data_IF_789661301700
#
_entry.id   IF_789661301700
#
_cell.length_a   1.000
_cell.length_b   1.000
_cell.length_c   1.000
_cell.angle_alpha   90.00
_cell.angle_beta   90.00
_cell.angle_gamma   90.00
#
_symmetry.space_group_name_H-M   'P 1'
#
loop_
_entity.id
_entity.type
_entity.pdbx_description
1 polymer ?
#
# COMPACT_ATOMS: atom_id res chain seq x y z
N UNK A 1 11.23 13.69 -26.96
CA UNK A 1 12.45 12.87 -26.70
C UNK A 1 12.76 14.36 -26.08
N UNK A 2 12.65 14.55 -24.74
CA UNK A 2 13.04 15.96 -24.37
C UNK A 2 14.21 15.62 -23.26
N UNK A 3 15.30 15.92 -23.49
CA UNK A 3 16.30 15.68 -22.02
C UNK A 3 16.17 17.75 -21.87
N UNK A 4 16.69 17.61 -20.29
CA UNK A 4 17.61 18.79 -19.94
C UNK A 4 16.86 19.40 -18.70
N UNK A 5 17.65 20.03 -17.31
CA UNK A 5 19.04 19.46 -17.08
C UNK A 5 18.74 18.94 -15.28
N UNK A 6 20.04 18.60 -15.04
CA UNK A 6 20.05 18.36 -13.35
C UNK A 6 20.40 19.12 -12.58
N UNK A 7 19.85 19.50 -11.10
CA UNK A 7 20.55 20.29 -10.04
C UNK A 7 21.68 19.28 -9.15
N UNK A 8 22.47 19.53 -9.35
CA UNK A 8 23.74 19.17 -8.43
C UNK A 8 23.39 19.66 -6.85
N UNK A 9 22.89 18.54 -5.87
CA UNK A 9 23.10 19.16 -4.66
C UNK A 9 24.58 18.48 -4.08
N UNK A 10 25.28 19.17 -3.86
CA UNK A 10 26.79 18.70 -3.21
C UNK A 10 26.65 18.58 -1.33
N UNK A 11 26.41 17.75 -0.92
CA UNK A 11 26.74 17.56 0.91
C UNK A 11 27.46 16.51 1.22
N UNK A 12 28.52 16.90 1.64
CA UNK A 12 29.77 16.16 1.82
C UNK A 12 29.39 15.65 3.54
N UNK A 13 29.02 15.00 3.72
CA UNK A 13 28.94 14.39 5.75
C UNK A 13 30.33 12.89 6.00
N UNK A 14 31.81 13.85 6.78
CA UNK A 14 32.62 12.58 6.85
C UNK A 14 32.24 12.33 8.34
N UNK A 15 31.64 11.38 8.91
CA UNK A 15 31.58 11.45 10.24
C UNK A 15 32.20 10.33 11.25
N UNK A 16 33.34 10.51 11.95
CA UNK A 16 33.85 8.97 12.96
C UNK A 16 32.28 8.70 14.34
N UNK A 17 31.80 7.95 14.28
CA UNK A 17 31.04 8.37 15.81
C UNK A 17 32.44 7.32 16.47
N UNK A 18 32.26 7.64 17.56
CA UNK A 18 33.27 6.68 18.62
C UNK A 18 32.88 6.69 19.84
N UNK A 19 31.86 5.57 20.01
CA UNK A 19 31.35 5.74 21.67
C UNK A 19 32.48 5.06 22.84
N UNK A 20 32.52 5.66 23.92
CA UNK A 20 33.66 5.47 24.90
C UNK A 20 32.50 4.33 25.55
N UNK A 21 33.19 3.09 25.61
CA UNK A 21 32.13 2.48 26.97
C UNK A 21 33.07 1.89 28.05
N UNK A 22 33.16 2.09 29.41
CA UNK A 22 34.05 2.32 30.32
C UNK A 22 34.12 0.17 30.53
N UNK A 23 35.66 0.02 29.80
CA UNK A 23 36.31 -1.21 30.12
C UNK A 23 37.22 -1.25 28.87
N UNK A 24 38.27 -2.22 28.46
CA UNK A 24 39.43 -2.14 27.39
C UNK A 24 38.95 -2.95 26.35
N UNK A 25 37.85 -2.29 25.61
CA UNK A 25 37.51 -2.98 24.26
C UNK A 25 37.29 -2.34 23.16
N UNK A 26 38.24 -1.64 21.98
CA UNK A 26 37.75 -1.06 21.30
C UNK A 26 36.87 -1.37 20.09
N UNK A 27 35.79 -1.08 20.27
CA UNK A 27 34.74 -1.20 18.78
C UNK A 27 35.01 -0.26 18.02
N UNK A 28 35.60 -1.31 16.69
CA UNK A 28 36.12 0.01 15.22
C UNK A 28 34.72 -0.12 14.64
N UNK A 29 33.90 0.29 13.97
CA UNK A 29 33.00 -0.10 13.01
C UNK A 29 33.54 0.87 11.61
N UNK A 30 33.63 0.39 10.74
CA UNK A 30 33.85 0.75 8.89
C UNK A 30 33.03 1.04 7.98
N UNK A 31 31.99 1.94 7.27
CA UNK A 31 31.02 2.31 6.74
C UNK A 31 31.47 2.87 5.49
N UNK A 32 31.28 3.12 4.21
CA UNK A 32 31.96 2.91 2.84
C UNK A 32 30.26 2.45 2.23
N UNK A 33 29.90 3.97 2.26
CA UNK A 33 28.77 4.20 1.23
C UNK A 33 28.84 5.21 0.66
N UNK A 34 28.39 5.13 -0.96
CA UNK A 34 28.50 6.03 -2.10
C UNK A 34 26.94 6.01 -2.44
N UNK A 35 26.88 7.40 -2.58
CA UNK A 35 25.41 8.11 -3.09
C UNK A 35 25.92 8.55 -4.56
N UNK A 36 24.36 7.47 -5.31
CA UNK A 36 24.78 7.41 -6.37
C UNK A 36 23.37 8.36 -7.31
N UNK A 37 23.22 8.97 -8.07
CA UNK A 37 22.28 9.75 -9.03
C UNK A 37 21.91 8.17 -10.08
N UNK A 38 20.76 7.67 -9.62
CA UNK A 38 20.09 6.33 -10.26
C UNK A 38 18.86 7.09 -11.13
N UNK A 39 18.63 6.45 -12.26
CA UNK A 39 17.37 6.17 -12.92
C UNK A 39 16.71 5.83 -12.39
N UNK A 40 15.02 5.16 -11.38
CA UNK A 40 14.54 4.86 -11.25
C UNK A 40 13.01 4.92 -12.65
N UNK A 41 12.28 3.77 -12.79
CA UNK A 41 10.94 3.78 -13.42
C UNK A 41 9.62 2.89 -13.08
N UNK A 42 8.93 4.32 -12.60
CA UNK A 42 7.83 3.81 -12.49
C UNK A 42 6.99 2.97 -13.84
N UNK A 43 5.58 2.46 -13.62
CA UNK A 43 5.17 1.67 -14.43
C UNK A 43 3.64 1.46 -14.26
N UNK A 44 2.87 2.29 -15.25
CA UNK A 44 1.36 2.21 -15.15
C UNK A 44 0.81 1.50 -16.53
N UNK A 45 -0.10 0.99 -15.92
CA UNK A 45 -1.69 0.12 -17.05
C UNK A 45 -2.31 1.02 -16.88
N UNK A 46 -3.30 1.95 -17.70
CA UNK A 46 -4.62 2.48 -17.31
C UNK A 46 -5.48 1.46 -18.16
N UNK A 47 -6.67 1.78 -17.62
CA UNK A 47 -8.02 1.39 -17.93
C UNK A 47 -8.90 2.52 -18.05
N UNK A 48 -9.31 2.83 -19.22
CA UNK A 48 -10.30 4.21 -19.27
C UNK A 48 -11.67 4.07 -19.07
N UNK A 49 -11.94 4.68 -18.42
CA UNK A 49 -13.57 5.11 -17.79
C UNK A 49 -14.29 5.10 -18.87
N UNK A 50 -15.53 5.09 -19.05
CA UNK A 50 -16.25 5.56 -19.94
C UNK A 50 -17.23 6.76 -20.16
N UNK A 51 -17.70 7.06 -19.27
CA UNK A 51 -18.24 7.77 -18.37
C UNK A 51 -17.48 9.08 -17.75
N UNK A 52 -16.81 8.64 -17.15
CA UNK A 52 -15.79 9.65 -16.02
C UNK A 52 -14.33 9.27 -16.32
N UNK A 53 -13.57 9.48 -17.21
CA UNK A 53 -12.52 9.05 -17.80
C UNK A 53 -10.69 10.02 -17.50
N UNK A 54 -11.67 11.19 -16.54
CA UNK A 54 -11.11 12.06 -16.12
C UNK A 54 -10.94 11.91 -14.46
N UNK A 55 -11.19 10.78 -13.88
CA UNK A 55 -11.07 10.40 -12.62
C UNK A 55 -10.67 9.20 -12.11
N UNK A 56 -9.95 9.13 -11.42
CA UNK A 56 -8.84 8.11 -11.09
C UNK A 56 -9.08 7.10 -10.09
N UNK A 57 -9.35 5.81 -9.96
CA UNK A 57 -9.09 4.91 -9.22
C UNK A 57 -7.44 4.26 -9.52
N UNK A 58 -6.80 4.70 -8.29
CA UNK A 58 -5.50 3.77 -8.23
C UNK A 58 -5.10 2.96 -7.77
N UNK A 59 -4.33 1.41 -7.86
CA UNK A 59 -3.81 0.55 -7.57
C UNK A 59 -2.52 0.57 -7.44
N UNK A 60 -1.94 0.70 -6.25
CA UNK A 60 -0.20 0.60 -5.89
C UNK A 60 -0.12 -0.23 -5.43
N UNK A 61 1.82 -0.62 -5.72
CA UNK A 61 2.46 -1.32 -5.22
C UNK A 61 3.54 -0.94 -5.74
N UNK A 62 5.00 -1.01 -4.70
CA UNK A 62 6.04 -1.10 -5.45
C UNK A 62 6.75 -2.23 -5.74
N UNK A 63 8.11 -2.32 -6.49
CA UNK A 63 7.99 -3.03 -6.84
C UNK A 63 9.99 -3.52 -6.94
N UNK A 64 10.59 -2.62 -6.67
CA UNK A 64 12.46 -2.88 -5.80
C UNK A 64 11.91 -3.47 -4.93
N UNK A 65 12.92 -4.10 -4.57
CA UNK A 65 13.34 -4.60 -3.06
C UNK A 65 14.57 -4.63 -2.74
N UNK A 66 15.19 -4.97 -1.05
CA UNK A 66 17.00 -5.00 -1.02
C UNK A 66 17.42 -6.46 -1.71
N UNK A 67 16.35 -7.28 -1.78
CA UNK A 67 17.02 -8.56 -2.10
C UNK A 67 16.15 -9.41 -3.43
N UNK A 68 16.09 -10.03 -2.98
CA UNK A 68 15.00 -11.10 -3.73
C UNK A 68 13.28 -10.45 -3.58
N UNK A 69 13.12 -10.56 -1.85
CA UNK A 69 11.83 -9.70 -2.11
C UNK A 69 10.91 -10.34 -2.29
N UNK A 70 10.49 -11.33 -2.10
CA UNK A 70 9.56 -12.66 -2.01
C UNK A 70 7.81 -11.99 -1.77
N UNK A 71 7.96 -11.99 -0.32
CA UNK A 71 7.20 -11.02 0.86
C UNK A 71 7.37 -9.38 0.56
N UNK A 72 8.33 -8.77 0.21
CA UNK A 72 8.29 -7.05 0.18
C UNK A 72 9.47 -6.96 -1.02
N UNK A 73 8.56 -6.72 -2.00
CA UNK A 73 7.25 -6.80 -2.68
C UNK A 73 6.46 -7.32 -3.31
N UNK A 74 7.07 -8.49 -3.72
CA UNK A 74 6.43 -9.26 -5.04
C UNK A 74 5.35 -9.81 -4.67
N UNK A 75 4.99 -10.22 -3.28
CA UNK A 75 3.60 -10.46 -2.55
C UNK A 75 2.56 -9.90 -3.57
N UNK A 76 2.57 -8.52 -3.05
CA UNK A 76 2.06 -7.15 -4.21
C UNK A 76 1.77 -6.97 -5.24
N UNK A 77 3.18 -7.37 -5.81
CA UNK A 77 3.06 -6.99 -7.29
C UNK A 77 2.59 -8.19 -7.74
N UNK A 78 2.66 -9.36 -7.06
CA UNK A 78 1.87 -10.91 -7.72
C UNK A 78 0.68 -10.33 -7.97
N UNK A 79 -0.46 -9.99 -6.63
CA UNK A 79 -1.38 -10.07 -6.79
C UNK A 79 -1.96 -9.04 -7.33
N UNK A 80 -1.53 -7.63 -7.76
CA UNK A 80 -1.26 -6.60 -8.68
C UNK A 80 -1.60 -6.90 -10.32
N UNK A 81 -0.63 -7.77 -10.29
CA UNK A 81 -0.46 -8.08 -11.79
C UNK A 81 -1.83 -9.53 -12.07
N UNK A 82 -2.25 -10.48 -11.09
CA UNK A 82 -3.20 -11.20 -11.00
C UNK A 82 -4.49 -10.48 -11.14
N UNK A 83 -4.78 -8.94 -10.96
CA UNK A 83 -5.80 -8.18 -10.75
C UNK A 83 -5.64 -7.47 -12.42
N UNK A 84 -4.91 -7.36 -13.02
CA UNK A 84 -4.52 -6.80 -13.98
C UNK A 84 -5.27 -8.06 -14.97
N UNK A 85 -4.88 -8.82 -15.08
CA UNK A 85 -4.88 -10.23 -15.91
C UNK A 85 -6.76 -10.69 -15.55
N UNK A 86 -7.15 -10.25 -14.20
CA UNK A 86 -8.75 -10.68 -13.90
C UNK A 86 -9.78 -9.36 -14.55
N UNK A 87 -9.27 -8.17 -14.79
CA UNK A 87 -9.52 -7.11 -15.12
C UNK A 87 -9.52 -7.01 -17.01
N UNK A 88 -8.54 -7.68 -17.79
CA UNK A 88 -8.29 -7.93 -18.75
C UNK A 88 -9.73 -9.66 -19.41
N UNK A 89 -9.62 -10.18 -17.97
CA UNK A 89 -10.91 -10.94 -18.66
C UNK A 89 -12.16 -10.69 -19.39
N UNK A 90 -12.49 -9.64 -17.97
CA UNK A 90 -13.75 -9.28 -17.54
C UNK A 90 -14.01 -8.35 -18.96
N UNK A 91 -12.94 -7.38 -19.59
CA UNK A 91 -12.90 -6.87 -20.86
C UNK A 91 -13.23 -7.13 -21.64
N UNK A 92 -12.89 -8.45 -21.58
CA UNK A 92 -12.97 -9.66 -22.66
C UNK A 92 -14.36 -9.64 -23.10
N UNK A 93 -15.54 -9.63 -21.76
CA UNK A 93 -16.71 -9.96 -21.53
C UNK A 93 -17.53 -8.53 -21.93
N UNK A 94 -16.83 -7.79 -22.00
CA UNK A 94 -17.85 -6.45 -22.40
C UNK A 94 -17.36 -5.12 -20.68
N UNK A 95 -17.28 -5.74 -20.21
CA UNK A 95 -17.29 -4.85 -19.01
C UNK A 95 -16.26 -3.58 -19.28
N UNK A 96 -16.66 -2.30 -19.10
CA UNK A 96 -15.63 -1.03 -19.01
C UNK A 96 -16.42 -0.87 -17.40
N UNK A 97 -15.13 0.29 -17.17
CA UNK A 97 -15.45 0.84 -16.00
C UNK A 97 -16.19 1.99 -16.31
N UNK A 98 -16.74 2.71 -15.17
CA UNK A 98 -17.27 4.31 -15.34
C UNK A 98 -16.15 5.06 -15.26
N UNK A 99 -15.18 4.46 -14.27
CA UNK A 99 -13.79 5.97 -13.63
C UNK A 99 -12.79 5.18 -14.26
N UNK A 100 -12.02 5.75 -14.71
CA UNK A 100 -10.41 4.88 -15.07
C UNK A 100 -9.80 4.61 -13.87
N UNK A 101 -8.99 2.91 -14.27
CA UNK A 101 -8.38 2.54 -13.34
C UNK A 101 -7.20 2.82 -13.73
N UNK A 102 -6.15 2.81 -12.60
CA UNK A 102 -4.70 3.21 -13.05
C UNK A 102 -3.86 1.74 -12.31
N UNK A 103 -3.39 1.41 -12.83
CA UNK A 103 -2.57 -0.36 -11.32
C UNK A 103 -0.89 0.71 -11.83
N UNK A 104 -0.68 1.68 -11.07
CA UNK A 104 0.85 1.75 -10.33
C UNK A 104 1.82 0.52 -9.89
N UNK A 105 2.84 0.42 -10.50
CA UNK A 105 3.81 -0.04 -10.36
C UNK A 105 5.34 0.70 -10.23
N UNK A 106 5.36 0.59 -8.50
CA UNK A 106 6.29 1.93 -8.21
C UNK A 106 8.18 1.99 -8.03
N UNK A 107 8.68 2.81 -8.14
CA UNK A 107 10.14 2.03 -8.37
C UNK A 107 10.81 3.21 -7.12
N UNK A 108 12.02 2.22 -6.41
CA UNK A 108 12.69 2.73 -5.22
C UNK A 108 11.97 3.39 -4.27
N UNK A 109 11.29 2.67 -4.02
CA UNK A 109 10.28 2.36 -2.69
C UNK A 109 11.17 2.35 -1.53
N UNK A 110 12.21 1.70 -1.16
CA UNK A 110 13.08 0.94 -0.61
C UNK A 110 14.02 1.94 -0.13
N UNK A 111 14.29 2.93 -0.72
CA UNK A 111 15.18 4.05 -0.76
C UNK A 111 14.17 5.47 -0.40
N UNK A 112 13.44 5.62 0.53
CA UNK A 112 12.31 6.16 0.86
C UNK A 112 11.18 6.67 0.13
N UNK A 113 10.33 6.02 -0.82
CA UNK A 113 9.06 6.01 -1.74
C UNK A 113 9.34 6.76 -2.71
N UNK A 114 10.65 6.96 -3.08
CA UNK A 114 10.99 8.08 -4.42
C UNK A 114 10.26 7.84 -5.54
N UNK A 115 9.90 6.67 -5.81
CA UNK A 115 8.90 6.61 -7.20
C UNK A 115 7.55 7.17 -7.38
N UNK A 116 7.01 6.66 -5.94
CA UNK A 116 5.61 7.46 -5.52
C UNK A 116 5.64 8.92 -5.41
N UNK A 117 6.54 9.25 -4.21
CA UNK A 117 7.10 10.86 -3.98
C UNK A 117 7.30 11.40 -5.08
N UNK A 118 7.80 11.66 -6.47
CA UNK A 118 8.12 12.25 -7.42
C UNK A 118 6.76 12.41 -8.35
N UNK A 119 6.43 11.25 -8.43
CA UNK A 119 4.92 11.17 -8.98
C UNK A 119 4.22 12.18 -9.17
N UNK A 120 3.93 12.25 -7.14
CA UNK A 120 2.74 13.14 -6.74
C UNK A 120 3.49 14.27 -6.91
N UNK A 121 4.72 14.84 -6.78
CA UNK A 121 5.39 16.19 -7.03
C UNK A 121 5.27 16.59 -8.33
N UNK A 122 5.21 15.81 -9.28
CA UNK A 122 4.99 16.24 -10.69
C UNK A 122 3.86 16.32 -11.15
N UNK A 123 2.65 15.52 -10.21
CA UNK A 123 1.11 15.90 -10.63
C UNK A 123 -0.17 16.11 -9.68
N UNK A 124 1.01 17.22 -8.38
CA UNK A 124 0.23 17.29 -7.39
C UNK A 124 -0.88 18.32 -7.67
N UNK A 125 -0.51 19.12 -8.62
CA UNK A 125 -1.85 20.48 -8.92
C UNK A 125 -3.53 19.64 -9.44
N UNK A 126 -3.36 18.22 -9.94
CA UNK A 126 -4.34 17.26 -10.48
C UNK A 126 -5.01 16.41 -9.75
N UNK A 127 -3.81 16.11 -8.69
CA UNK A 127 -4.42 14.48 -8.14
C UNK A 127 -5.42 15.02 -7.56
N UNK A 128 -5.57 15.73 -6.26
CA UNK A 128 -6.76 16.07 -5.56
C UNK A 128 -7.88 16.46 -6.24
N UNK A 129 -8.03 16.56 -7.37
CA UNK A 129 -9.12 17.13 -8.17
C UNK A 129 -9.47 15.69 -8.95
N UNK A 130 -8.81 14.65 -9.51
CA UNK A 130 -9.00 13.31 -10.02
C UNK A 130 -9.12 12.51 -9.88
N UNK A 131 -8.18 12.05 -8.52
CA UNK A 131 -7.88 10.82 -7.93
C UNK A 131 -9.12 10.69 -7.20
N UNK A 132 -9.77 9.40 -6.88
CA UNK A 132 -10.93 9.34 -6.35
C UNK A 132 -10.54 8.55 -5.17
N UNK A 133 -9.35 7.42 -4.95
CA UNK A 133 -9.06 6.70 -4.27
C UNK A 133 -7.55 6.13 -4.57
N UNK A 134 -6.73 6.13 -3.44
CA UNK A 134 -5.76 4.90 -3.72
C UNK A 134 -5.70 3.91 -2.99
N UNK A 135 -5.33 2.96 -3.35
CA UNK A 135 -5.60 1.40 -2.88
C UNK A 135 -4.30 0.47 -2.79
N UNK A 136 -3.10 0.86 -1.48
CA UNK A 136 -2.34 0.12 -1.51
C UNK A 136 -2.01 -1.39 -1.32
N UNK A 137 -1.28 -1.85 -2.27
CA UNK A 137 -0.85 -3.17 -0.95
C UNK A 137 0.57 -3.16 -1.62
N UNK A 138 1.51 -3.17 -0.55
CA UNK A 138 2.86 -3.46 -0.53
C UNK A 138 3.33 -5.05 -0.45
N UNK A 139 3.19 -5.29 0.88
CA UNK A 139 3.25 -7.01 1.24
C UNK A 139 1.78 -7.59 0.80
N UNK A 140 1.50 -8.15 0.45
CA UNK A 140 0.04 -8.83 0.38
C UNK A 140 0.30 -9.98 1.34
N UNK A 141 1.17 -11.00 1.40
CA UNK A 141 1.14 -11.54 2.85
C UNK A 141 2.49 -11.74 3.03
N UNK A 142 2.28 -11.60 4.40
CA UNK A 142 3.63 -11.77 5.34
C UNK A 142 3.49 -12.81 6.82
N UNK A 143 1.90 -13.02 6.34
CA UNK A 143 1.64 -14.39 7.52
C UNK A 143 0.04 -14.57 7.50
N UNK A 144 -0.57 -15.36 8.70
CA UNK A 144 -1.75 -14.84 8.73
C UNK A 144 -2.44 -13.95 9.33
N UNK A 145 -3.81 -13.47 9.38
CA UNK A 145 -4.84 -12.69 9.91
C UNK A 145 -5.05 -11.27 9.29
N UNK A 146 -6.11 -11.04 8.62
CA UNK A 146 -6.00 -9.75 7.84
C UNK A 146 -5.94 -8.67 8.91
N UNK A 147 -5.32 -7.73 7.83
CA UNK A 147 -4.93 -6.10 8.35
C UNK A 147 -5.30 -5.14 6.95
N UNK A 148 -6.01 -4.44 8.32
CA UNK A 148 -6.26 -2.78 6.86
C UNK A 148 -5.97 -1.72 7.45
N UNK A 149 -5.80 -0.81 7.09
CA UNK A 149 -5.79 0.97 7.13
C UNK A 149 -6.44 1.68 6.31
N UNK A 150 -7.20 2.79 6.75
CA UNK A 150 -7.97 3.58 5.48
C UNK A 150 -8.30 4.73 6.59
N UNK A 151 -8.17 5.65 5.04
CA UNK A 151 -8.93 7.06 5.64
C UNK A 151 -10.44 6.78 6.47
N UNK A 152 -10.77 7.24 6.99
CA UNK A 152 -12.44 7.13 7.60
C UNK A 152 -13.82 6.95 6.34
N UNK A 153 -13.91 7.74 5.32
CA UNK A 153 -14.72 7.45 4.27
C UNK A 153 -15.04 6.20 3.82
N UNK A 154 -14.07 5.91 3.87
CA UNK A 154 -13.41 4.45 2.64
C UNK A 154 -14.06 3.00 3.97
N UNK A 155 -13.91 3.45 5.02
CA UNK A 155 -14.53 1.76 6.29
C UNK A 155 -15.85 0.95 5.65
N UNK A 156 -16.41 1.70 5.33
CA UNK A 156 -17.79 0.99 4.99
C UNK A 156 -17.51 0.38 3.90
N UNK A 157 -17.20 0.95 2.87
CA UNK A 157 -16.73 0.17 1.96
C UNK A 157 -15.52 -1.25 1.86
N UNK A 158 -14.69 -0.72 2.66
CA UNK A 158 -13.74 -2.09 3.14
C UNK A 158 -14.63 -3.34 3.76
N UNK A 159 -15.62 -3.08 4.86
CA UNK A 159 -16.28 -3.86 5.48
C UNK A 159 -17.36 -4.58 4.38
N UNK A 160 -18.29 -3.95 3.57
CA UNK A 160 -18.87 -4.59 2.85
C UNK A 160 -17.93 -5.50 1.67
N UNK A 161 -17.05 -5.13 1.48
CA UNK A 161 -16.31 -5.93 0.16
C UNK A 161 -15.58 -6.97 1.59
N UNK A 162 -15.03 -6.70 2.55
CA UNK A 162 -14.76 -7.87 2.92
C UNK A 162 -15.87 -9.15 3.74
N UNK A 163 -16.98 -8.71 3.76
CA UNK A 163 -18.42 -9.69 3.73
C UNK A 163 -18.10 -10.18 2.28
N UNK A 164 -17.64 -9.82 1.45
CA UNK A 164 -17.97 -10.48 -0.08
C UNK A 164 -16.75 -11.76 0.02
N UNK A 165 -15.59 -11.82 0.31
CA UNK A 165 -14.36 -12.88 -0.03
C UNK A 165 -14.73 -13.29 1.04
N UNK A 166 -14.26 -14.62 0.99
CA UNK A 166 -13.93 -15.85 1.58
C UNK A 166 -12.69 -15.57 2.16
N UNK A 167 -12.82 -16.60 3.64
CA UNK A 167 -11.72 -16.48 4.52
C UNK A 167 -10.25 -17.34 4.41
N UNK A 168 -9.51 -17.30 3.60
CA UNK A 168 -8.19 -18.21 2.93
C UNK A 168 -7.80 -19.08 3.94
N UNK A 169 -8.28 -18.73 5.64
CA UNK A 169 -8.17 -19.73 6.38
C UNK A 169 -9.03 -20.38 7.22
N UNK A 170 -10.17 -20.28 6.55
CA UNK A 170 -11.59 -20.73 6.81
C UNK A 170 -12.75 -21.20 5.86
N UNK A 171 -12.90 -22.30 5.38
CA UNK A 171 -14.00 -22.95 4.41
C UNK A 171 -15.31 -22.05 4.27
N UNK A 172 -15.71 -21.72 5.56
CA UNK A 172 -17.11 -21.20 5.65
C UNK A 172 -17.63 -19.74 6.21
N UNK A 173 -16.33 -19.02 6.62
CA UNK A 173 -16.22 -17.50 6.80
C UNK A 173 -15.77 -16.65 6.03
N UNK A 174 -16.50 -15.40 6.33
CA UNK A 174 -15.71 -14.47 5.26
C UNK A 174 -14.91 -13.75 5.95
N UNK A 175 -13.82 -13.08 5.62
CA UNK A 175 -12.78 -12.13 6.13
C UNK A 175 -13.35 -11.57 6.89
N UNK A 176 -14.80 -10.84 6.74
CA UNK A 176 -15.26 -10.03 7.71
C UNK A 176 -15.56 -10.48 9.30
N UNK A 177 -16.20 -12.16 8.97
CA UNK A 177 -16.13 -12.85 9.98
C UNK A 177 -15.38 -13.86 11.12
N UNK A 178 -14.50 -13.74 10.17
CA UNK A 178 -12.75 -14.11 11.00
C UNK A 178 -11.92 -12.96 11.82
N UNK A 179 -12.42 -11.81 10.76
CA UNK A 179 -11.75 -10.43 11.46
C UNK A 179 -12.36 -9.79 12.85
N UNK A 180 -13.77 -10.20 13.05
CA UNK A 180 -15.03 -10.06 13.42
C UNK A 180 -14.48 -11.00 14.90
N UNK A 181 -13.96 -12.05 14.87
CA UNK A 181 -13.90 -12.79 16.15
C UNK A 181 -12.48 -13.04 16.34
N UNK A 182 -11.48 -12.64 15.56
CA UNK A 182 -10.18 -12.19 16.55
C UNK A 182 -9.58 -11.33 17.11
N UNK A 183 -10.40 -10.01 16.52
CA UNK A 183 -10.40 -8.86 17.34
C UNK A 183 -11.22 -8.08 18.24
N UNK A 184 -12.34 -8.96 18.09
CA UNK A 184 -13.44 -8.87 18.93
C UNK A 184 -14.32 -7.30 17.96
N UNK A 185 -13.89 -6.77 17.55
CA UNK A 185 -14.19 -5.77 16.48
C UNK A 185 -13.42 -5.17 15.42
N UNK A 186 -13.94 -4.97 14.47
CA UNK A 186 -13.23 -4.49 12.94
C UNK A 186 -12.64 -3.23 13.52
N UNK A 187 -10.93 -3.54 13.60
CA UNK A 187 -9.99 -2.76 13.54
C UNK A 187 -9.24 -2.43 12.64
N UNK A 188 -9.78 -0.91 11.55
CA UNK A 188 -9.24 -0.26 10.33
C UNK A 188 -8.40 0.70 10.97
N UNK A 189 -7.24 0.72 10.63
CA UNK A 189 -6.34 1.42 11.35
C UNK A 189 -6.30 2.71 10.50
N UNK A 190 -6.01 3.84 11.34
CA UNK A 190 -5.80 5.32 10.47
C UNK A 190 -4.52 5.26 9.55
N UNK A 191 -4.38 5.42 8.59
CA UNK A 191 -3.11 5.56 8.10
C UNK A 191 -2.02 6.68 8.64
N UNK A 192 -1.33 6.86 9.45
CA UNK A 192 -0.92 7.34 10.09
C UNK A 192 0.74 7.61 9.62
N UNK A 193 1.51 5.98 9.07
CA UNK A 193 2.62 5.81 8.66
C UNK A 193 3.10 6.59 7.42
N UNK A 194 4.63 6.84 7.45
CA UNK A 194 4.97 7.68 6.29
C UNK A 194 6.37 6.58 5.63
N UNK A 195 5.98 5.46 6.02
CA UNK A 195 7.14 4.60 5.06
C UNK A 195 6.50 3.18 4.39
N UNK A 196 5.40 3.80 3.25
CA UNK A 196 4.42 3.38 2.32
C UNK A 196 4.42 4.23 1.15
N UNK A 197 4.04 4.24 -0.12
CA UNK A 197 3.70 4.46 -1.02
C UNK A 197 2.40 5.23 -1.34
N UNK A 198 1.51 4.86 -0.25
CA UNK A 198 0.38 5.88 0.60
C UNK A 198 0.74 7.34 0.71
N UNK A 199 1.76 7.29 1.40
CA UNK A 199 2.20 8.46 2.32
C UNK A 199 1.95 9.51 1.54
N UNK A 200 2.86 10.07 0.24
CA UNK A 200 3.00 11.21 -0.61
C UNK A 200 1.45 11.55 -1.35
N UNK A 201 0.81 9.98 -1.66
CA UNK A 201 -0.65 10.17 -2.09
C UNK A 201 -1.59 10.73 -0.91
N UNK A 202 -1.88 10.26 0.20
CA UNK A 202 -2.59 10.77 1.43
C UNK A 202 -1.73 12.38 1.91
N UNK A 203 -0.55 11.86 2.73
CA UNK A 203 -0.50 13.34 3.51
C UNK A 203 0.17 14.30 2.69
N UNK A 204 0.37 14.20 1.36
CA UNK A 204 1.13 15.35 0.72
C UNK A 204 -0.20 16.13 -0.52
N UNK A 205 -0.83 14.67 -1.11
CA UNK A 205 -1.97 14.95 -2.00
C UNK A 205 -3.36 15.16 -1.35
N UNK A 206 -3.37 14.93 -0.36
CA UNK A 206 -5.11 14.54 -0.12
C UNK A 206 -5.89 13.88 -0.08
N UNK A 207 -5.40 12.60 -0.91
CA UNK A 207 -6.04 11.35 -1.60
C UNK A 207 -6.78 10.74 -0.42
N UNK A 208 -7.92 10.41 -0.76
CA UNK A 208 -8.60 9.00 -0.01
C UNK A 208 -7.74 7.96 0.16
N UNK A 209 -6.75 7.15 0.84
CA UNK A 209 -6.66 5.74 0.82
C UNK A 209 -6.74 4.96 1.45
N UNK A 210 -6.43 3.11 0.85
CA UNK A 210 -6.73 2.27 2.01
C UNK A 210 -5.27 1.18 1.48
N UNK A 211 -5.17 0.52 2.17
CA UNK A 211 -3.89 -0.11 2.66
C UNK A 211 -3.94 -1.39 3.28
N UNK A 212 -4.04 -2.83 2.41
CA UNK A 212 -4.11 -3.58 3.10
C UNK A 212 -3.03 -4.62 3.17
N UNK A 213 -3.15 -5.76 3.91
CA UNK A 213 -2.24 -6.85 3.87
C UNK A 213 -2.78 -7.99 4.99
N UNK A 214 -2.42 -9.49 4.54
CA UNK A 214 -1.81 -10.38 5.40
C UNK A 214 -0.57 -10.44 6.06
N UNK A 215 -0.81 -11.01 7.75
CA UNK A 215 -0.01 -10.94 8.59
C UNK A 215 0.58 -9.35 8.99
N UNK A 216 1.60 -9.38 9.99
CA UNK A 216 2.36 -7.74 10.14
C UNK A 216 3.95 -7.47 10.34
N UNK A 217 4.43 -8.67 10.88
CA UNK A 217 5.99 -8.74 11.12
C UNK A 217 6.46 -10.05 10.69
N UNK A 218 7.40 -10.13 9.86
CA UNK A 218 7.87 -11.73 8.95
C UNK A 218 9.79 -11.49 9.49
N UNK A 219 9.67 -13.15 9.56
CA UNK A 219 11.08 -12.61 10.22
C UNK A 219 12.94 -12.69 9.60
N UNK A 220 12.00 -12.65 8.18
CA UNK A 220 13.29 -12.41 7.04
C UNK A 220 13.09 -11.17 6.03
N UNK A 221 12.31 -9.97 6.71
CA UNK A 221 11.72 -8.78 6.23
C UNK A 221 13.40 -8.15 5.74
N UNK A 222 13.52 -7.48 4.64
CA UNK A 222 14.97 -7.15 4.72
C UNK A 222 16.20 -7.86 4.13
N UNK A 223 16.26 -9.20 4.46
CA UNK A 223 17.45 -9.93 4.13
C UNK A 223 16.83 -10.23 2.81
N UNK A 224 18.30 -11.50 2.85
CA UNK A 224 18.24 -12.34 1.46
C UNK A 224 17.67 -13.58 2.02
N UNK A 225 17.48 -13.94 3.06
CA UNK A 225 16.16 -14.67 3.31
C UNK A 225 14.41 -14.64 2.89
N UNK A 226 14.28 -13.15 2.53
CA UNK A 226 13.02 -13.00 1.81
C UNK A 226 12.98 -13.28 0.91
N UNK A 227 12.28 -14.49 0.13
CA UNK A 227 12.72 -15.60 -0.93
C UNK A 227 11.54 -16.58 -1.51
N UNK A 228 11.29 -16.93 -2.29
CA UNK A 228 10.25 -17.37 -3.18
C UNK A 228 9.80 -18.78 -2.15
N UNK A 229 11.30 -20.03 -1.34
CA UNK A 229 11.30 -20.87 -0.58
C UNK A 229 10.52 -20.17 0.82
N UNK A 230 10.48 -19.39 1.11
CA UNK A 230 10.38 -19.20 2.43
C UNK A 230 8.66 -18.68 2.09
N UNK A 231 8.57 -17.96 0.87
CA UNK A 231 6.67 -17.60 1.05
C UNK A 231 6.44 -19.21 0.71
N UNK A 232 6.52 -20.34 0.07
CA UNK A 232 6.01 -21.11 -0.34
C UNK A 232 6.03 -22.41 1.08
N UNK A 233 7.27 -22.08 1.95
CA UNK A 233 7.28 -22.83 2.94
C UNK A 233 6.58 -22.63 4.41
N UNK A 234 6.44 -20.73 4.52
CA UNK A 234 6.07 -20.32 5.63
C UNK A 234 4.91 -19.52 5.46
N UNK A 235 5.09 -18.23 4.50
CA UNK A 235 4.06 -17.21 4.20
C UNK A 235 3.15 -17.62 3.75
N UNK A 236 2.99 -18.41 2.93
CA UNK A 236 1.23 -18.87 1.75
C UNK A 236 1.33 -19.82 0.73
N UNK A 237 1.82 -20.86 1.68
CA UNK A 237 1.97 -22.53 1.16
C UNK A 237 0.95 -22.58 -0.28
N UNK A 238 0.02 -21.94 0.01
CA UNK A 238 -0.92 -22.41 -1.10
C UNK A 238 -1.56 -21.18 -1.74
N UNK A 239 -1.15 -20.30 -1.57
CA UNK A 239 -1.53 -18.73 -2.25
C UNK A 239 -3.11 -18.47 -2.20
N UNK A 240 -3.57 -19.06 -0.74
CA UNK A 240 -4.60 -18.44 -0.86
C UNK A 240 -5.40 -17.36 -0.01
N UNK A 241 -4.43 -16.66 0.70
CA UNK A 241 -4.30 -15.50 0.99
C UNK A 241 -3.63 -14.46 0.21
N UNK A 242 -2.92 -14.54 -0.89
CA UNK A 242 -2.74 -13.87 -1.91
C UNK A 242 -3.79 -13.91 -2.71
N UNK A 243 -4.80 -15.00 -2.78
CA UNK A 243 -6.34 -14.73 -3.92
C UNK A 243 -7.36 -14.39 -2.92
N UNK A 244 -6.99 -14.18 -1.47
CA UNK A 244 -7.89 -13.43 -0.66
C UNK A 244 -7.60 -11.70 -0.78
N UNK A 245 -6.70 -11.51 -0.79
CA UNK A 245 -6.46 -10.14 -1.05
C UNK A 245 -6.65 -9.48 -2.45
N UNK A 246 -6.66 -10.65 -4.00
CA UNK A 246 -6.57 -10.10 -4.80
C UNK A 246 -8.40 -9.72 -4.97
N UNK A 247 -9.59 -10.41 -4.31
CA UNK A 247 -10.33 -10.70 -3.75
C UNK A 247 -10.70 -9.01 -3.36
N UNK A 248 -10.01 -8.86 -1.94
CA UNK A 248 -10.59 -7.26 -1.63
C UNK A 248 -10.28 -5.96 -2.56
N UNK A 249 -8.77 -6.24 -2.80
CA UNK A 249 -8.39 -5.41 -3.55
C UNK A 249 -8.96 -5.10 -4.90
N UNK A 250 -9.40 -6.14 -5.58
CA UNK A 250 -9.68 -5.87 -6.70
C UNK A 250 -11.08 -5.63 -6.49
N UNK A 251 -11.86 -5.73 -5.51
CA UNK A 251 -13.26 -5.60 -5.57
C UNK A 251 -13.64 -4.02 -4.97
N UNK A 252 -12.91 -3.47 -4.51
CA UNK A 252 -12.61 -2.36 -3.67
C UNK A 252 -12.34 -1.05 -5.09
N UNK A 253 -11.51 -1.36 -5.81
CA UNK A 253 -11.17 -0.75 -7.34
C UNK A 253 -12.58 -0.99 -7.74
N UNK A 254 -13.35 -2.14 -8.03
CA UNK A 254 -14.35 -2.27 -8.93
C UNK A 254 -15.45 -1.38 -8.43
N UNK A 255 -15.94 -1.08 -7.34
CA UNK A 255 -16.69 -0.38 -6.80
C UNK A 255 -16.48 0.69 -6.84
N UNK A 256 -15.53 1.76 -6.38
CA UNK A 256 -14.74 2.85 -7.04
C UNK A 256 -14.88 3.08 -8.25
N UNK A 257 -14.90 2.52 -8.94
CA UNK A 257 -14.26 2.22 -10.48
C UNK A 257 -15.76 2.76 -11.06
N UNK A 258 -16.76 1.75 -10.66
CA UNK A 258 -18.05 1.35 -11.37
C UNK A 258 -19.46 2.05 -10.44
N UNK A 259 -19.34 2.26 -9.11
CA UNK A 259 -20.44 2.79 -8.16
C UNK A 259 -20.91 4.03 -9.26
N UNK A 260 -22.36 4.35 -9.42
CA UNK A 260 -22.57 5.65 -10.01
C UNK A 260 -22.29 6.68 -8.86
N UNK A 261 -23.08 6.35 -7.61
CA UNK A 261 -22.07 7.54 -6.45
C UNK A 261 -20.91 6.39 -5.88
N UNK A 262 -20.03 7.61 -5.49
CA UNK A 262 -18.54 6.84 -4.85
C UNK A 262 -19.28 6.60 -3.61
N UNK A 263 -19.34 5.53 -2.64
CA UNK A 263 -19.32 5.17 -1.26
C UNK A 263 -18.58 5.19 -0.60
N UNK A 264 -18.59 6.90 -0.48
CA UNK A 264 -17.69 7.23 0.98
C UNK A 264 -18.66 8.04 1.98
N UNK A 265 -18.24 7.35 3.04
CA UNK A 265 -19.14 7.80 4.02
C UNK A 265 -18.33 9.21 5.60
N UNK A 266 -18.93 10.26 4.93
CA UNK A 266 -18.49 11.34 5.55
C UNK A 266 -18.81 11.85 7.20
N UNK A 267 -19.92 10.80 7.49
CA UNK A 267 -20.41 10.79 8.63
C UNK A 267 -19.87 10.32 9.75
N UNK A 268 -18.88 9.20 9.43
CA UNK A 268 -18.27 8.64 10.19
C UNK A 268 -16.81 9.36 10.36
N UNK A 269 -16.02 10.21 8.95
CA UNK A 269 -15.51 11.24 9.31
C UNK A 269 -15.81 12.03 10.15
N UNK A 270 -16.86 12.60 10.24
CA UNK A 270 -16.71 13.63 11.11
C UNK A 270 -17.21 13.24 12.88
N UNK A 271 -17.79 11.69 13.01
CA UNK A 271 -17.35 11.37 14.43
C UNK A 271 -15.98 11.03 14.84
N UNK A 272 -15.23 10.92 13.72
CA UNK A 272 -13.68 10.08 13.99
C UNK A 272 -12.63 12.07 14.70
N UNK A 273 -13.57 13.02 13.78
CA UNK A 273 -12.68 13.86 14.03
C UNK A 273 -13.39 14.74 15.34
N UNK A 274 -14.72 14.40 15.93
CA UNK A 274 -14.83 14.66 17.21
C UNK A 274 -14.27 14.14 18.45
N UNK A 275 -13.95 12.47 18.33
CA UNK A 275 -13.26 11.74 19.11
C UNK A 275 -11.47 12.06 19.19
N UNK A 276 -11.06 13.19 18.17
CA UNK A 276 -9.71 13.63 18.07
C UNK A 276 -9.68 14.75 18.71
N UNK A 277 -10.84 15.59 19.42
CA UNK A 277 -11.16 16.99 19.40
C UNK A 277 -10.91 16.75 21.35
N UNK A 278 -11.52 15.50 21.55
CA UNK A 278 -11.30 15.01 22.96
C UNK A 278 -10.73 14.65 23.71
N UNK A 279 -8.92 15.00 23.50
CA UNK A 279 -7.75 14.48 24.61
C UNK A 279 -8.16 15.02 26.23
N UNK A 280 -8.73 16.06 26.06
CA UNK A 280 -8.74 16.29 27.18
C UNK A 280 -9.36 15.82 28.72
N UNK A 281 -10.44 14.60 28.28
CA UNK A 281 -11.73 14.18 29.36
C UNK A 281 -10.98 13.30 29.96
N UNK A 282 -9.29 12.47 29.54
CA UNK A 282 -9.15 11.49 29.76
C UNK A 282 -7.95 11.58 31.31
N UNK A 283 -7.99 12.67 31.84
CA UNK A 283 -6.98 12.73 32.81
C UNK A 283 -7.57 13.66 33.90
N UNK A 284 -9.24 13.47 34.35
CA UNK A 284 -9.42 13.32 35.67
C UNK A 284 -10.30 12.22 35.73
N UNK A 285 -9.95 10.95 36.65
CA UNK A 285 -10.49 9.92 37.25
C UNK A 285 -10.03 9.34 37.73
#
# INVERSE_FOLDING_TARGET
MLLFPSKKCNLRVWGLCKVYASSSIDIKAMLQVEKKIATIHNVFAIIRGSEEPDRYVLLGNHRDAWTYGAVDPNSGTAVLLDIARRYALMMRQGWQPQRTIVLCSWDADEFGMIGSTEWVEQNLLNLGSKVVAYLNVDCAVQGPGFFAGATPQLDNLLIEVAKKVQDPDSESMTIYDNWMITNKVINIQRLSGVDYDFAPLLQHAGVPSVDLYYGRDFPVYHTAFDSYNWMTNHGDPLFQRHVAVAGVWGLLALHLADDPILPFNYVLHRTIMELHKSPTQLGER
#
